data_IF_710121928443
#
_entry.id   IF_710121928443
#
_cell.length_a   1.000
_cell.length_b   1.000
_cell.length_c   1.000
_cell.angle_alpha   90.00
_cell.angle_beta   90.00
_cell.angle_gamma   90.00
#
_symmetry.space_group_name_H-M   'P 1'
#
loop_
_entity.id
_entity.type
_entity.pdbx_description
1 polymer ?
#
# COMPACT_ATOMS: atom_id res chain seq x y z
N UNK A 1 -60.22 -6.59 21.17
CA UNK A 1 -59.54 -7.22 19.86
C UNK A 1 -60.22 -5.70 18.80
N UNK A 2 -58.85 -4.93 18.00
CA UNK A 2 -57.59 -5.08 17.64
C UNK A 2 -56.72 -4.21 17.60
N UNK A 3 -55.71 -4.37 18.50
CA UNK A 3 -54.61 -3.26 18.40
C UNK A 3 -54.02 -3.04 17.04
N UNK A 4 -53.56 -2.41 16.21
CA UNK A 4 -52.74 -2.23 15.21
C UNK A 4 -51.74 -0.94 15.39
N UNK A 5 -50.68 -1.55 15.94
CA UNK A 5 -49.41 -0.93 16.27
C UNK A 5 -48.61 -0.81 15.01
N UNK A 6 -48.51 0.20 14.16
CA UNK A 6 -47.69 0.54 13.09
C UNK A 6 -46.28 0.46 13.30
N UNK A 7 -45.61 -0.57 13.08
CA UNK A 7 -44.34 -0.61 13.36
C UNK A 7 -43.99 -0.47 11.90
N UNK A 8 -43.22 1.00 11.93
CA UNK A 8 -42.14 1.64 10.97
C UNK A 8 -40.64 1.10 11.26
N UNK A 9 -40.69 0.49 10.34
CA UNK A 9 -39.46 -0.37 10.26
C UNK A 9 -38.43 0.55 9.48
N UNK A 10 -37.87 1.49 10.06
CA UNK A 10 -36.56 2.34 9.91
C UNK A 10 -35.13 1.74 9.31
N UNK A 11 -35.15 0.89 8.56
CA UNK A 11 -33.91 0.00 8.29
C UNK A 11 -32.88 1.42 7.94
N UNK A 12 -31.89 1.86 8.13
CA UNK A 12 -30.84 2.44 8.16
C UNK A 12 -30.00 1.81 8.02
N UNK A 13 -30.15 1.63 6.26
CA UNK A 13 -28.69 1.43 5.45
C UNK A 13 -27.58 2.65 5.82
N UNK A 14 -26.71 2.00 6.44
CA UNK A 14 -25.43 2.41 6.72
C UNK A 14 -24.40 1.67 5.49
N UNK A 15 -24.52 2.63 4.37
CA UNK A 15 -23.66 2.19 3.49
C UNK A 15 -22.58 3.31 3.33
N UNK A 16 -21.14 2.62 4.48
CA UNK A 16 -20.39 3.18 4.85
C UNK A 16 -19.58 3.66 3.17
N UNK A 17 -19.75 5.11 2.57
CA UNK A 17 -19.04 5.42 1.72
C UNK A 17 -17.52 4.87 1.82
N UNK A 18 -17.28 3.69 1.07
CA UNK A 18 -15.68 3.47 0.88
C UNK A 18 -15.12 4.39 0.15
N UNK A 19 -14.41 5.57 0.87
CA UNK A 19 -13.26 6.22 0.19
C UNK A 19 -12.52 5.60 -0.48
N UNK A 20 -12.66 5.62 -1.77
CA UNK A 20 -11.24 4.83 -2.45
C UNK A 20 -10.30 6.10 -2.61
N UNK A 21 -9.49 6.02 -1.92
CA UNK A 21 -8.02 6.58 -1.86
C UNK A 21 -7.41 6.03 -3.07
N UNK A 22 -7.09 7.02 -4.17
CA UNK A 22 -6.02 6.36 -5.16
C UNK A 22 -4.83 6.20 -4.70
N UNK A 23 -4.20 4.89 -5.22
CA UNK A 23 -3.18 4.02 -5.05
C UNK A 23 -2.22 5.08 -5.09
N UNK A 24 -1.45 5.74 -3.76
CA UNK A 24 0.30 6.15 -4.10
C UNK A 24 1.43 5.25 -4.85
N UNK A 25 1.24 5.71 -5.92
CA UNK A 25 2.39 4.88 -6.50
C UNK A 25 4.24 5.19 -5.94
N UNK A 26 4.80 4.82 -5.54
CA UNK A 26 5.75 4.84 -4.69
C UNK A 26 7.09 4.56 -5.51
N UNK A 27 7.29 3.82 -6.52
CA UNK A 27 8.12 3.12 -7.59
C UNK A 27 8.28 2.93 -8.60
N UNK A 28 8.46 3.22 -9.68
CA UNK A 28 8.89 2.80 -10.78
C UNK A 28 9.80 2.31 -11.94
N UNK A 29 9.07 1.16 -12.33
CA UNK A 29 11.16 0.77 -12.99
C UNK A 29 10.36 0.80 -14.54
N UNK A 30 12.07 0.62 -15.65
CA UNK A 30 11.12 0.82 -16.68
C UNK A 30 12.09 -0.47 -17.40
N UNK A 31 11.95 -1.02 -18.06
CA UNK A 31 12.22 -2.58 -18.73
C UNK A 31 12.36 -2.17 -20.70
N UNK A 32 14.13 -3.17 -20.76
CA UNK A 32 14.43 -2.47 -22.31
C UNK A 32 12.76 -3.01 -23.43
N UNK A 33 11.94 -4.18 -23.04
CA UNK A 33 10.48 -4.20 -24.02
C UNK A 33 9.58 -3.20 -23.76
N UNK A 34 9.83 -1.90 -23.34
CA UNK A 34 8.95 -1.35 -22.99
C UNK A 34 7.53 -1.71 -21.90
N UNK A 35 8.27 -2.32 -21.07
CA UNK A 35 7.40 -3.01 -19.92
C UNK A 35 7.42 -1.60 -18.84
N UNK A 36 6.66 -1.37 -18.09
CA UNK A 36 6.99 -0.47 -17.05
C UNK A 36 6.15 -1.25 -15.91
N UNK A 37 6.71 -1.27 -14.98
CA UNK A 37 6.51 -1.73 -13.83
C UNK A 37 6.13 -0.71 -12.78
N UNK A 38 4.81 -0.34 -12.14
CA UNK A 38 5.12 0.66 -10.89
C UNK A 38 4.04 -0.37 -9.94
N UNK A 39 4.78 -0.05 -8.38
CA UNK A 39 4.14 -0.28 -7.35
C UNK A 39 3.70 0.88 -6.45
N UNK A 40 2.77 0.38 -6.08
CA UNK A 40 1.32 1.26 -5.19
C UNK A 40 1.19 0.99 -3.87
N UNK A 41 1.32 2.25 -2.60
CA UNK A 41 0.52 1.97 -1.59
C UNK A 41 -0.67 2.20 -1.63
N UNK A 42 -1.39 0.69 -1.71
CA UNK A 42 -2.97 0.67 -1.23
C UNK A 42 -4.03 0.28 0.30
N UNK A 43 -2.61 0.60 1.24
CA UNK A 43 -3.35 0.67 2.36
C UNK A 43 -2.29 0.62 3.76
N UNK A 44 -2.48 1.06 4.53
CA UNK A 44 -1.63 0.98 5.53
C UNK A 44 -2.60 0.39 7.24
N UNK A 45 -1.44 -0.06 8.08
CA UNK A 45 -2.44 -0.13 9.16
C UNK A 45 -0.88 -0.37 10.38
N UNK A 46 -1.23 -0.23 11.51
CA UNK A 46 -0.33 -0.67 12.70
C UNK A 46 0.30 -1.84 12.29
N UNK A 47 1.65 -2.07 12.40
CA UNK A 47 2.34 -3.62 12.25
C UNK A 47 1.74 -4.64 13.56
N UNK A 48 1.84 -5.90 12.85
CA UNK A 48 1.54 -6.35 14.20
C UNK A 48 2.21 -7.03 14.85
N UNK A 49 3.35 -6.34 14.35
CA UNK A 49 4.46 -6.75 15.67
C UNK A 49 5.34 -6.00 16.14
N UNK A 50 5.63 -5.66 17.13
CA UNK A 50 6.38 -4.23 17.94
C UNK A 50 8.10 -4.05 17.50
N UNK A 51 8.11 -4.45 16.61
CA UNK A 51 9.86 -4.76 15.42
C UNK A 51 9.44 -3.74 14.78
N UNK A 52 8.17 -3.39 14.23
CA UNK A 52 7.74 -2.84 12.80
C UNK A 52 6.98 -1.74 13.71
N UNK A 53 6.93 -0.32 12.47
CA UNK A 53 6.20 0.71 12.74
C UNK A 53 4.79 0.76 11.98
N UNK A 54 4.89 0.48 11.02
CA UNK A 54 3.80 -0.53 9.68
C UNK A 54 3.69 -1.29 9.10
N UNK A 55 2.69 -1.82 8.83
CA UNK A 55 2.23 -2.57 8.11
C UNK A 55 1.65 -1.93 6.97
N UNK A 56 1.83 -2.57 5.74
CA UNK A 56 1.59 -1.67 4.58
C UNK A 56 0.93 -3.36 3.26
N UNK A 57 0.53 -2.44 2.44
CA UNK A 57 -0.15 -3.16 1.42
C UNK A 57 0.24 -2.55 -0.39
N UNK A 58 0.52 -3.33 -0.77
CA UNK A 58 1.33 -2.91 -1.81
C UNK A 58 1.01 -3.66 -3.27
N UNK A 59 0.36 -2.84 -4.40
CA UNK A 59 -0.05 -3.48 -5.77
C UNK A 59 0.76 -3.17 -6.50
N UNK A 60 0.94 -3.93 -7.54
CA UNK A 60 1.55 -3.92 -8.74
C UNK A 60 0.80 -3.84 -10.09
N UNK A 61 1.05 -2.99 -10.30
CA UNK A 61 0.70 -2.62 -12.31
C UNK A 61 1.51 -2.52 -13.05
N UNK A 62 1.50 -3.42 -14.35
CA UNK A 62 2.19 -3.67 -15.23
C UNK A 62 1.70 -2.76 -16.66
N UNK A 63 2.36 -1.79 -16.79
CA UNK A 63 2.32 -1.14 -17.98
C UNK A 63 2.68 -1.09 -19.63
N UNK A 64 2.86 -1.19 -20.60
CA UNK A 64 3.51 -0.73 -21.98
C UNK A 64 3.98 0.75 -21.64
N UNK A 65 4.70 1.46 -22.35
CA UNK A 65 5.49 2.29 -22.41
C UNK A 65 4.10 3.41 -23.35
N UNK A 66 3.47 2.91 -23.78
CA UNK A 66 2.14 3.73 -24.32
C UNK A 66 0.99 4.12 -22.90
N UNK A 67 1.45 3.46 -22.22
CA UNK A 67 0.44 3.68 -21.00
C UNK A 67 -0.76 2.64 -21.15
N UNK A 68 -0.53 1.22 -22.00
CA UNK A 68 -2.02 0.92 -21.52
C UNK A 68 -1.93 -0.43 -21.00
N UNK A 69 -2.51 -0.31 -19.98
CA UNK A 69 -2.26 -1.64 -19.02
C UNK A 69 -2.14 -2.49 -19.20
N UNK A 70 -1.17 -3.39 -19.55
CA UNK A 70 -0.69 -4.99 -19.79
C UNK A 70 -0.95 -5.97 -18.56
N UNK A 71 -1.19 -5.18 -17.24
CA UNK A 71 -1.31 -6.54 -16.24
C UNK A 71 -1.78 -5.67 -14.67
N UNK A 72 -2.83 -6.12 -14.09
CA UNK A 72 -2.82 -5.43 -12.98
C UNK A 72 -3.08 -6.60 -11.99
N UNK A 73 -2.08 -6.92 -10.82
CA UNK A 73 -2.19 -8.04 -9.98
C UNK A 73 -2.93 -7.76 -8.76
N UNK A 74 -3.83 -8.82 -9.26
CA UNK A 74 -5.23 -8.46 -8.22
C UNK A 74 -4.98 -9.02 -6.42
N UNK A 75 -3.92 -9.33 -6.39
CA UNK A 75 -3.48 -9.64 -4.92
C UNK A 75 -2.63 -8.32 -4.30
N UNK A 76 -2.71 -8.14 -3.02
CA UNK A 76 -2.13 -7.16 -2.13
C UNK A 76 -1.02 -7.74 -1.28
N UNK A 77 0.02 -7.31 -1.60
CA UNK A 77 1.34 -7.83 -0.75
C UNK A 77 1.48 -7.13 0.52
N UNK A 78 1.70 -8.35 1.65
CA UNK A 78 2.29 -7.66 2.74
C UNK A 78 3.24 -7.12 3.10
N UNK A 79 3.59 -6.33 3.18
CA UNK A 79 5.13 -5.40 3.81
C UNK A 79 5.00 -4.75 5.26
N UNK A 80 6.45 -5.03 6.18
CA UNK A 80 6.12 -4.18 7.46
C UNK A 80 7.22 -3.44 7.29
N UNK A 81 7.70 -2.34 7.84
CA UNK A 81 8.26 -1.43 7.54
C UNK A 81 8.82 -0.85 9.47
N UNK A 82 10.01 -0.84 9.32
CA UNK A 82 10.55 -0.13 10.40
C UNK A 82 11.54 1.07 10.13
N UNK A 83 10.75 2.26 10.56
CA UNK A 83 11.61 3.98 10.32
C UNK A 83 12.38 3.99 11.22
N UNK A 84 12.58 3.20 12.48
CA UNK A 84 13.61 3.72 13.50
C UNK A 84 14.88 2.38 13.21
N UNK A 85 15.92 3.14 13.38
CA UNK A 85 17.61 1.99 13.29
C UNK A 85 17.52 0.63 14.33
N UNK A 86 17.92 -0.35 13.58
CA UNK A 86 18.33 -0.65 12.17
C UNK A 86 17.16 -0.56 11.28
N UNK A 87 16.86 0.71 10.36
CA UNK A 87 16.18 0.79 9.33
C UNK A 87 15.86 -0.65 8.57
N UNK A 88 14.16 -0.70 8.52
CA UNK A 88 14.42 -2.36 7.54
C UNK A 88 12.97 -2.31 7.12
N UNK A 89 12.62 -3.08 5.68
CA UNK A 89 11.31 -3.19 5.52
C UNK A 89 11.51 -5.17 5.59
N UNK A 90 10.46 -5.71 5.63
CA UNK A 90 9.86 -7.27 5.89
C UNK A 90 9.01 -7.40 4.73
N UNK A 91 9.34 -8.26 4.10
CA UNK A 91 8.54 -9.61 2.84
C UNK A 91 8.66 -10.29 3.01
N UNK A 92 6.99 -10.86 3.29
CA UNK A 92 7.02 -12.52 3.33
C UNK A 92 8.03 -13.04 4.99
N UNK A 93 8.33 -11.78 5.87
CA UNK A 93 8.99 -12.25 6.95
C UNK A 93 10.34 -12.38 6.64
N UNK A 94 11.01 -11.91 5.31
CA UNK A 94 12.29 -11.83 5.14
C UNK A 94 13.06 -10.29 5.00
N UNK A 95 13.53 -9.96 6.44
CA UNK A 95 14.25 -8.74 6.34
C UNK A 95 15.10 -8.04 5.57
N UNK A 96 14.65 -7.09 5.19
CA UNK A 96 16.28 -6.60 4.41
C UNK A 96 16.27 -5.12 4.62
N UNK A 97 17.72 -4.48 5.07
CA UNK A 97 18.30 -3.70 5.64
C UNK A 97 17.92 -2.68 4.67
N UNK A 98 17.38 -1.42 4.86
CA UNK A 98 17.69 -0.30 4.23
C UNK A 98 19.32 0.41 4.88
N UNK A 99 19.66 0.17 3.49
CA UNK A 99 20.91 1.59 3.43
C UNK A 99 20.86 2.85 3.95
N UNK A 100 21.66 3.20 4.72
CA UNK A 100 21.83 4.51 4.79
C UNK A 100 21.93 5.27 3.61
N UNK A 101 21.21 6.59 3.76
CA UNK A 101 20.79 7.46 2.19
C UNK A 101 21.96 7.58 1.56
N UNK A 102 23.13 7.63 2.10
CA UNK A 102 24.74 7.64 1.64
C UNK A 102 24.97 6.78 0.34
N UNK A 103 24.23 5.15 0.70
CA UNK A 103 24.42 3.94 -0.25
C UNK A 103 23.36 3.59 -1.49
N UNK A 104 22.92 5.19 -1.47
CA UNK A 104 22.14 5.18 -3.26
C UNK A 104 21.98 3.82 -3.63
N UNK A 105 20.89 2.75 -2.91
CA UNK A 105 19.80 1.86 -3.73
C UNK A 105 18.75 2.43 -4.29
N UNK A 106 18.85 2.15 -5.97
CA UNK A 106 17.02 2.33 -6.72
C UNK A 106 16.99 0.99 -6.45
N UNK A 107 16.86 0.73 -4.86
CA UNK A 107 15.74 -0.32 -5.14
C UNK A 107 14.28 -0.13 -4.34
N UNK A 108 13.35 -0.82 -4.95
CA UNK A 108 11.90 -0.42 -4.05
C UNK A 108 12.06 -0.53 -3.13
N UNK A 109 12.50 -1.40 -2.44
CA UNK A 109 11.84 -1.08 -0.34
C UNK A 109 12.95 -0.21 -0.32
N UNK A 110 14.01 0.87 -0.83
CA UNK A 110 14.09 2.24 -0.04
C UNK A 110 13.28 3.27 -0.59
N UNK A 111 12.56 2.72 -1.70
CA UNK A 111 11.69 4.08 -2.23
C UNK A 111 10.48 3.87 -0.78
N UNK A 112 9.79 2.52 -1.10
CA UNK A 112 9.03 1.96 0.32
C UNK A 112 8.91 2.64 1.38
N UNK A 113 10.35 2.43 2.07
CA UNK A 113 10.85 3.18 3.01
C UNK A 113 10.71 4.40 3.27
N UNK A 114 10.78 5.29 2.83
CA UNK A 114 11.17 6.63 2.31
C UNK A 114 9.85 7.39 2.27
N UNK A 115 8.46 6.57 1.13
CA UNK A 115 7.45 7.03 1.34
C UNK A 115 6.53 6.59 2.42
N UNK A 116 7.03 5.65 3.34
CA UNK A 116 6.33 5.31 4.83
C UNK A 116 6.74 6.08 5.64
N UNK A 117 8.24 6.56 5.92
CA UNK A 117 8.74 6.79 6.75
C UNK A 117 9.23 8.84 6.93
N UNK A 118 8.75 8.98 5.95
CA UNK A 118 9.35 10.11 5.15
C UNK A 118 8.44 11.23 4.20
N UNK A 119 7.20 10.56 4.73
CA UNK A 119 6.09 11.38 3.70
C UNK A 119 6.40 12.88 3.53
N UNK A 120 6.21 13.23 2.34
CA UNK A 120 6.58 14.66 2.00
C UNK A 120 5.22 15.01 2.79
N UNK A 121 5.50 16.40 3.30
CA UNK A 121 3.91 17.07 3.99
C UNK A 121 3.56 17.62 2.88
N UNK A 122 2.25 17.62 2.90
CA UNK A 122 1.50 18.41 1.62
C UNK A 122 0.92 19.64 1.94
#
# INVERSE_FOLDING_TARGET
MRATVSFLAAQVLLLSAAVATEPLVFHTAHFADDTVVSLSLVGNQVAASVEYDYGVFISLLQTRADGDAAYSDPSKHKASVRCHPPQAVSVRGVVYPIPTLEAGGADWKDDLWRTVCTPSIS
#
